data_IF_426805977302
#
_entry.id   IF_426805977302
#
_cell.length_a   1.000
_cell.length_b   1.000
_cell.length_c   1.000
_cell.angle_alpha   90.00
_cell.angle_beta   90.00
_cell.angle_gamma   90.00
#
_symmetry.space_group_name_H-M   'P 1'
#
loop_
_entity.id
_entity.type
_entity.pdbx_description
1 polymer ?
#
# COMPACT_ATOMS: atom_id res chain seq x y z
N UNK A 1 18.13 3.24 2.86
CA UNK A 1 17.94 5.45 3.16
C UNK A 1 16.64 5.58 2.90
N UNK A 2 16.17 7.00 3.74
CA UNK A 2 14.71 6.81 3.63
C UNK A 2 14.47 7.48 2.38
N UNK A 3 13.45 7.31 2.48
CA UNK A 3 12.93 7.78 0.45
C UNK A 3 12.56 9.43 0.79
N UNK A 4 13.37 10.26 0.28
CA UNK A 4 13.15 11.89 0.02
C UNK A 4 12.24 12.48 -0.98
N UNK A 5 12.08 11.74 -1.96
CA UNK A 5 10.95 12.06 -2.94
C UNK A 5 10.79 11.19 -3.61
N UNK A 6 9.40 11.40 -4.24
CA UNK A 6 8.73 10.37 -4.88
C UNK A 6 8.62 11.13 -6.26
N UNK A 7 9.52 10.14 -7.29
CA UNK A 7 9.26 10.67 -8.41
C UNK A 7 7.81 10.39 -9.68
N UNK A 8 7.25 11.47 -10.26
CA UNK A 8 6.40 11.74 -10.75
C UNK A 8 6.45 11.83 -12.38
N UNK A 9 6.57 10.69 -13.20
CA UNK A 9 6.65 11.27 -14.51
C UNK A 9 6.06 12.33 -15.33
N UNK A 10 6.79 13.09 -16.22
CA UNK A 10 5.90 14.35 -16.66
C UNK A 10 4.59 13.73 -17.50
N UNK A 11 4.89 12.53 -18.33
CA UNK A 11 4.20 12.14 -19.38
C UNK A 11 2.73 11.81 -18.16
N UNK A 12 2.52 11.64 -17.00
CA UNK A 12 1.48 11.74 -16.38
C UNK A 12 0.21 13.08 -17.12
N UNK A 13 1.06 13.40 -17.44
CA UNK A 13 0.02 15.43 -17.32
C UNK A 13 -0.73 15.17 -18.68
N UNK A 14 -0.72 14.26 -19.28
CA UNK A 14 -1.62 14.19 -20.73
C UNK A 14 -2.10 12.66 -20.59
N UNK A 15 -1.95 11.69 -19.58
CA UNK A 15 -2.47 10.51 -19.48
C UNK A 15 -3.94 10.38 -19.22
N UNK A 16 -4.43 10.09 -20.32
CA UNK A 16 -6.45 9.58 -20.62
C UNK A 16 -7.32 9.01 -19.32
N UNK A 17 -6.46 8.01 -19.03
CA UNK A 17 -6.71 7.46 -17.69
C UNK A 17 -6.93 8.38 -16.46
N UNK A 18 -5.82 8.79 -16.19
CA UNK A 18 -5.55 10.11 -14.56
C UNK A 18 -6.82 11.22 -15.08
N UNK A 19 -6.53 11.76 -16.36
CA UNK A 19 -7.33 13.03 -16.63
C UNK A 19 -9.06 11.96 -16.18
N UNK A 20 -9.91 10.78 -16.38
CA UNK A 20 -10.61 10.22 -15.85
C UNK A 20 -10.94 10.29 -14.75
N UNK A 21 -10.34 9.91 -13.85
CA UNK A 21 -10.17 9.75 -12.14
C UNK A 21 -11.01 11.14 -11.93
N UNK A 22 -11.85 11.00 -11.04
CA UNK A 22 -12.41 12.39 -9.98
C UNK A 22 -10.70 12.99 -9.33
N UNK A 23 -10.84 14.00 -8.92
CA UNK A 23 -10.01 14.96 -8.42
C UNK A 23 -9.64 13.89 -6.82
N UNK A 24 -10.68 13.36 -6.23
CA UNK A 24 -10.63 12.62 -4.97
C UNK A 24 -9.55 11.63 -4.83
N UNK A 25 -9.68 10.78 -6.06
CA UNK A 25 -9.02 9.90 -6.40
C UNK A 25 -7.29 10.04 -6.98
N UNK A 26 -7.44 11.03 -7.52
CA UNK A 26 -6.22 11.33 -8.48
C UNK A 26 -5.13 12.04 -7.11
N UNK A 27 -5.93 13.03 -6.10
CA UNK A 27 -5.10 13.21 -4.80
C UNK A 27 -4.76 12.12 -4.10
N UNK A 28 -5.80 11.02 -3.76
CA UNK A 28 -5.39 9.74 -2.83
C UNK A 28 -4.50 9.19 -3.70
N UNK A 29 -4.11 8.92 -5.02
CA UNK A 29 -3.06 8.25 -5.36
C UNK A 29 -1.88 9.66 -5.52
N UNK A 30 -1.70 10.32 -6.04
CA UNK A 30 -0.63 11.40 -5.61
C UNK A 30 0.15 11.59 -4.58
N UNK A 31 -0.96 12.43 -3.76
CA UNK A 31 -0.37 13.39 -2.17
C UNK A 31 -0.53 11.92 -1.55
N UNK A 32 -0.86 10.55 -1.33
CA UNK A 32 -1.09 9.96 -0.20
C UNK A 32 0.11 8.37 -0.98
N UNK A 33 -0.42 8.14 -1.79
CA UNK A 33 0.18 6.56 -1.93
C UNK A 33 1.56 6.54 -2.34
N UNK A 34 1.66 7.56 -3.83
CA UNK A 34 3.12 7.58 -4.65
C UNK A 34 3.99 8.14 -3.57
N UNK A 35 4.12 9.17 -2.72
CA UNK A 35 5.15 9.93 -1.84
C UNK A 35 4.82 8.63 -0.52
N UNK A 36 4.14 7.87 -0.48
CA UNK A 36 4.42 7.02 0.77
C UNK A 36 6.04 6.95 1.38
N UNK A 37 6.30 7.44 2.52
CA UNK A 37 8.18 7.17 2.92
C UNK A 37 7.90 5.53 3.19
N UNK A 38 6.97 4.50 3.34
CA UNK A 38 7.31 3.36 3.10
C UNK A 38 6.76 2.28 2.00
N UNK A 39 6.60 3.30 1.08
CA UNK A 39 5.86 2.33 -0.34
C UNK A 39 7.38 1.78 -0.64
N UNK A 40 7.32 0.72 -0.48
CA UNK A 40 8.15 -0.54 -1.00
C UNK A 40 8.74 -0.58 -2.32
N UNK A 41 9.60 -1.24 -2.57
CA UNK A 41 10.62 -1.32 -3.77
C UNK A 41 9.54 -1.95 -4.75
N UNK A 42 8.02 -3.23 -4.24
CA UNK A 42 7.18 -3.64 -5.31
C UNK A 42 5.69 -2.72 -5.36
N UNK A 43 5.56 -1.81 -4.93
CA UNK A 43 5.00 -0.83 -4.68
C UNK A 43 4.11 -0.91 -4.01
N UNK A 44 4.55 -1.73 -2.86
CA UNK A 44 3.50 -2.00 -1.58
C UNK A 44 3.85 -1.27 0.03
N UNK A 45 2.05 -0.66 0.38
CA UNK A 45 2.53 0.21 1.21
C UNK A 45 1.56 0.01 2.32
N UNK A 46 1.62 -0.09 3.49
CA UNK A 46 -0.05 0.24 4.49
C UNK A 46 -1.22 0.63 3.94
N UNK A 47 -2.37 0.25 4.02
CA UNK A 47 -3.76 0.78 4.21
C UNK A 47 -4.07 0.68 5.56
N UNK A 48 -3.90 2.24 5.94
CA UNK A 48 -4.72 2.54 6.94
C UNK A 48 -5.36 3.74 7.14
N UNK A 49 -7.10 3.57 5.78
CA UNK A 49 -7.70 4.74 5.78
C UNK A 49 -7.90 5.47 7.04
N UNK A 50 -8.29 5.33 8.40
CA UNK A 50 -8.52 5.76 9.57
C UNK A 50 -6.91 6.82 9.94
N UNK A 51 -5.77 6.61 9.69
CA UNK A 51 -4.68 7.18 9.66
C UNK A 51 -4.87 8.46 8.62
N UNK A 52 -5.74 8.23 7.99
CA UNK A 52 -5.61 9.18 6.45
C UNK A 52 -6.52 10.54 6.93
N UNK A 53 -7.54 10.31 7.78
CA UNK A 53 -8.51 11.46 7.84
C UNK A 53 -7.73 12.85 8.81
N UNK A 54 -6.81 12.82 9.08
CA UNK A 54 -6.05 13.98 9.62
C UNK A 54 -5.11 14.37 8.52
N UNK A 55 -4.97 14.20 7.25
CA UNK A 55 -4.05 14.29 6.60
C UNK A 55 -3.99 15.50 5.29
N UNK A 56 -5.60 16.02 5.68
CA UNK A 56 -6.68 17.62 4.91
C UNK A 56 -7.25 17.57 5.72
N UNK A 57 -7.81 19.31 5.79
CA UNK A 57 -9.21 19.28 6.21
C UNK A 57 -10.63 18.64 5.99
N UNK A 58 -11.71 18.03 6.60
CA UNK A 58 -12.82 17.59 5.72
C UNK A 58 -12.72 16.12 4.77
N UNK A 59 -11.58 15.33 5.19
CA UNK A 59 -11.50 13.97 5.00
C UNK A 59 -12.45 13.33 6.02
N UNK A 60 -13.18 12.84 5.52
CA UNK A 60 -13.64 11.69 6.17
C UNK A 60 -13.64 10.07 5.94
N UNK A 61 -13.73 9.24 6.43
CA UNK A 61 -13.58 7.79 6.55
C UNK A 61 -13.99 7.71 4.73
N UNK A 62 -15.45 8.09 4.68
CA UNK A 62 -16.43 7.76 3.51
C UNK A 62 -15.84 8.34 2.56
N UNK A 63 -15.36 9.25 2.37
CA UNK A 63 -14.74 10.03 0.99
C UNK A 63 -13.36 9.52 1.11
N UNK A 64 -12.42 8.76 1.81
CA UNK A 64 -10.69 7.95 1.33
C UNK A 64 -11.27 6.80 0.79
N UNK A 65 -12.59 5.93 1.08
CA UNK A 65 -12.95 4.82 0.71
C UNK A 65 -13.52 4.93 -0.58
N UNK A 66 -14.41 6.13 -1.12
CA UNK A 66 -14.56 6.12 -2.20
C UNK A 66 -13.60 6.62 -3.02
N UNK A 67 -12.75 7.11 -3.13
CA UNK A 67 -11.46 7.87 -3.54
C UNK A 67 -10.71 6.39 -3.85
N UNK A 68 -10.76 5.36 -3.04
CA UNK A 68 -10.24 3.87 -3.09
C UNK A 68 -10.45 2.69 -3.64
N UNK A 69 -12.05 2.67 -3.85
CA UNK A 69 -12.69 2.20 -4.74
C UNK A 69 -12.84 2.53 -6.21
N UNK A 70 -12.63 4.11 -6.38
CA UNK A 70 -12.56 4.25 -7.90
C UNK A 70 -10.64 4.16 -8.46
N UNK A 71 -9.88 3.61 -7.40
CA UNK A 71 -8.83 3.60 -8.05
C UNK A 71 -8.64 2.01 -8.07
N UNK A 72 -8.84 1.00 -7.23
CA UNK A 72 -9.36 -0.41 -7.59
C UNK A 72 -10.26 -0.61 -8.98
N UNK A 73 -11.18 0.40 -8.76
CA UNK A 73 -12.07 -0.13 -10.36
C UNK A 73 -11.44 0.05 -11.84
N UNK A 74 -10.70 1.47 -11.63
CA UNK A 74 -9.15 1.47 -12.70
C UNK A 74 -7.64 0.73 -12.95
N UNK A 75 -7.95 0.05 -11.44
CA UNK A 75 -6.77 -0.59 -11.41
C UNK A 75 -5.49 0.09 -10.98
N UNK A 76 -5.30 1.79 -10.79
CA UNK A 76 -4.52 2.15 -10.20
C UNK A 76 -3.75 1.84 -8.86
N UNK A 77 -4.64 1.30 -8.41
CA UNK A 77 -4.08 1.02 -6.74
C UNK A 77 -4.54 -0.31 -6.10
N UNK A 78 -4.48 -1.60 -6.11
CA UNK A 78 -5.35 -2.60 -5.31
C UNK A 78 -5.26 -2.85 -3.77
N UNK A 79 -6.33 -3.00 -3.12
CA UNK A 79 -5.94 -3.00 -1.65
C UNK A 79 -6.51 -4.53 -0.92
N UNK A 80 -6.14 -4.71 0.11
CA UNK A 80 -6.43 -5.94 0.97
C UNK A 80 -7.03 -5.17 2.27
N UNK A 81 -7.88 -5.49 2.50
CA UNK A 81 -8.26 -5.09 4.09
C UNK A 81 -8.21 -5.98 5.06
N UNK A 82 -7.83 -7.05 4.91
CA UNK A 82 -7.33 -8.39 5.94
C UNK A 82 -5.90 -8.06 6.22
N UNK A 83 -4.78 -7.72 5.14
CA UNK A 83 -3.72 -8.10 5.16
C UNK A 83 -3.23 -6.07 5.49
N UNK A 84 -4.03 -5.45 5.45
CA UNK A 84 -4.06 -3.80 5.27
C UNK A 84 -2.97 -3.65 4.48
N UNK A 85 -2.84 -3.67 3.36
CA UNK A 85 -1.85 -3.56 2.48
C UNK A 85 -2.62 -2.58 0.62
N UNK A 86 -1.97 -2.18 0.47
CA UNK A 86 -2.27 -1.45 -0.85
C UNK A 86 -0.97 -1.59 -1.71
N UNK A 87 -1.62 -2.27 -3.15
CA UNK A 87 -0.33 -2.09 -4.39
C UNK A 87 -0.70 -1.10 -5.11
N UNK A 88 0.44 -0.09 -5.49
CA UNK A 88 0.48 1.02 -6.24
C UNK A 88 0.82 0.13 -7.60
N UNK A 89 0.28 -0.35 -8.39
CA UNK A 89 -0.10 -1.42 -9.76
C UNK A 89 1.68 -1.07 -10.36
N UNK A 90 1.31 0.49 -10.57
CA UNK A 90 2.11 0.69 -11.96
C UNK A 90 3.48 1.24 -11.99
N UNK A 91 3.70 0.98 -10.35
CA UNK A 91 4.89 1.16 -9.92
C UNK A 91 6.51 0.98 -10.43
N UNK A 92 6.55 -0.57 -10.42
CA UNK A 92 7.63 -1.21 -10.62
C UNK A 92 8.24 -0.51 -11.89
N UNK A 93 7.17 -0.43 -12.97
CA UNK A 93 7.48 0.03 -14.66
C UNK A 93 7.38 1.27 -14.73
N UNK A 94 6.51 2.58 -13.85
CA UNK A 94 6.72 3.91 -13.71
C UNK A 94 8.47 4.25 -13.43
N UNK A 95 8.63 3.31 -12.04
CA UNK A 95 9.96 3.82 -12.10
C UNK A 95 11.34 2.87 -12.92
N UNK A 96 11.10 2.20 -13.82
CA UNK A 96 11.87 1.60 -13.95
C UNK A 96 12.48 0.51 -13.50
N UNK A 97 12.11 0.10 -12.16
CA UNK A 97 13.38 -0.80 -11.22
C UNK A 97 13.70 -1.49 -11.78
N UNK A 98 13.39 -2.34 -12.40
CA UNK A 98 13.48 -3.62 -12.95
C UNK A 98 14.81 -2.99 -14.12
N UNK A 99 14.80 -1.81 -14.76
CA UNK A 99 16.24 -1.85 -15.73
C UNK A 99 17.42 -1.82 -14.92
N UNK A 100 17.68 -1.87 -13.89
CA UNK A 100 18.96 -1.68 -12.66
C UNK A 100 18.30 -3.21 -12.29
N UNK A 101 19.52 -4.00 -12.21
CA UNK A 101 19.96 -4.79 -11.73
C UNK A 101 20.17 -4.48 -10.19
N UNK A 102 20.10 -4.95 -9.68
CA UNK A 102 20.74 -3.74 -7.58
C UNK A 102 19.15 -3.64 -7.36
N UNK A 103 18.26 -2.70 -8.10
CA UNK A 103 16.76 -2.77 -7.98
C UNK A 103 16.07 -3.97 -8.22
N UNK A 104 16.10 -4.69 -9.32
CA UNK A 104 15.14 -5.69 -9.56
C UNK A 104 15.77 -6.89 -8.07
N UNK A 105 16.88 -6.88 -7.42
CA UNK A 105 16.67 -7.32 -6.15
C UNK A 105 16.08 -6.96 -5.03
N UNK A 106 16.12 -5.72 -5.08
CA UNK A 106 15.55 -4.77 -4.14
C UNK A 106 14.11 -4.60 -4.30
N UNK A 107 13.26 -5.28 -5.03
CA UNK A 107 12.22 -5.76 -5.54
C UNK A 107 11.52 -7.00 -5.23
N UNK A 108 12.65 -8.25 -5.52
CA UNK A 108 12.64 -9.01 -5.01
C UNK A 108 11.99 -9.40 -3.72
N UNK A 109 12.79 -8.95 -2.80
CA UNK A 109 13.54 -8.31 -1.75
C UNK A 109 11.86 -7.88 -1.00
N UNK A 110 11.37 -7.16 -1.75
CA UNK A 110 10.50 -6.40 -0.96
C UNK A 110 8.68 -7.43 -1.57
N UNK A 111 8.86 -7.78 -2.34
CA UNK A 111 7.75 -8.81 -2.70
C UNK A 111 7.59 -10.11 -1.95
N UNK A 112 8.88 -10.42 -1.31
CA UNK A 112 8.95 -11.68 -0.34
C UNK A 112 8.36 -10.62 0.75
N UNK A 113 8.52 -9.70 1.13
CA UNK A 113 7.51 -9.25 2.46
C UNK A 113 6.27 -8.71 2.53
N UNK A 114 5.70 -8.79 1.35
CA UNK A 114 4.13 -8.78 0.75
C UNK A 114 3.26 -10.00 1.93
N UNK A 115 2.43 -9.47 1.91
CA UNK A 115 1.29 -10.54 2.75
C UNK A 115 0.22 -11.04 2.08
N UNK A 116 -0.35 -9.96 1.49
CA UNK A 116 -1.43 -10.54 0.32
C UNK A 116 -1.05 -11.19 -1.16
N UNK A 117 -1.62 -12.32 -0.92
CA UNK A 117 -1.48 -13.67 -1.44
C UNK A 117 -2.01 -13.21 -3.01
N UNK A 118 -2.95 -12.25 -3.18
CA UNK A 118 -3.14 -11.59 -4.07
C UNK A 118 -2.99 -10.40 -4.95
N UNK A 119 -2.62 -9.67 -3.84
CA UNK A 119 -1.39 -8.29 -4.37
C UNK A 119 -0.01 -8.93 -4.52
N UNK A 120 0.70 -10.31 -4.00
CA UNK A 120 1.79 -10.67 -4.50
C UNK A 120 1.64 -10.93 -5.93
N UNK A 121 0.55 -11.88 -6.63
CA UNK A 121 0.18 -12.24 -7.69
C UNK A 121 -0.26 -11.30 -9.09
N UNK A 122 -0.73 -10.31 -8.50
CA UNK A 122 -0.10 -8.93 -9.34
C UNK A 122 0.74 -8.50 -9.60
N UNK A 123 1.42 -8.64 -8.40
CA UNK A 123 3.19 -7.75 -8.96
C UNK A 123 4.12 -9.00 -9.46
N UNK A 124 3.28 -10.54 -9.70
CA UNK A 124 4.39 -11.32 -10.08
C UNK A 124 4.12 -11.23 -12.05
N UNK A 125 2.49 -10.95 -12.54
CA UNK A 125 1.93 -10.61 -12.92
C UNK A 125 2.52 -9.18 -14.27
N UNK A 126 2.74 -7.86 -13.39
CA UNK A 126 3.32 -6.60 -13.86
C UNK A 126 4.53 -7.05 -13.99
N UNK A 127 5.52 -7.78 -13.44
CA UNK A 127 7.16 -8.25 -13.92
C UNK A 127 6.93 -9.30 -15.05
N UNK A 128 5.87 -9.79 -15.00
CA UNK A 128 6.11 -10.40 -16.53
C UNK A 128 5.88 -9.62 -17.67
N UNK A 129 4.61 -8.51 -17.60
CA UNK A 129 4.13 -7.81 -18.33
C UNK A 129 5.53 -6.55 -18.58
N UNK A 130 6.10 -6.27 -17.67
CA UNK A 130 7.62 -5.46 -17.83
C UNK A 130 9.07 -6.08 -18.70
N UNK A 131 9.00 -7.77 -18.25
CA UNK A 131 9.56 -7.92 -18.98
C UNK A 131 9.41 -7.87 -20.62
N UNK A 132 7.98 -8.02 -21.08
CA UNK A 132 7.26 -8.39 -22.07
C UNK A 132 7.59 -7.18 -23.00
N UNK A 133 7.53 -5.93 -21.87
CA UNK A 133 7.98 -4.49 -22.63
C UNK A 133 8.97 -4.14 -22.91
N UNK A 134 10.05 -4.49 -21.82
CA UNK A 134 11.48 -4.28 -21.90
C UNK A 134 12.21 -5.74 -22.34
N UNK A 135 12.07 -6.44 -22.96
CA UNK A 135 13.17 -7.71 -22.49
C UNK A 135 14.83 -7.04 -22.80
N UNK A 136 14.78 -6.05 -23.04
CA UNK A 136 16.14 -5.80 -22.83
C UNK A 136 17.11 -5.02 -21.80
N UNK A 137 16.67 -5.01 -20.96
CA UNK A 137 17.03 -4.86 -19.57
C UNK A 137 18.07 -6.25 -19.06
N UNK A 138 18.71 -5.10 -18.61
CA UNK A 138 19.92 -6.08 -18.30
C UNK A 138 19.94 -7.11 -16.87
N UNK A 139 19.01 -6.65 -16.02
CA UNK A 139 18.75 -7.34 -14.71
C UNK A 139 18.16 -8.86 -15.44
N UNK A 140 17.37 -8.96 -16.48
CA UNK A 140 16.67 -10.08 -16.65
C UNK A 140 17.93 -11.31 -16.73
N UNK A 141 19.01 -11.28 -16.79
CA UNK A 141 20.35 -11.87 -17.32
C UNK A 141 21.63 -11.81 -16.30
N UNK A 142 21.76 -10.34 -15.37
CA UNK A 142 22.66 -10.14 -14.46
C UNK A 142 22.70 -10.89 -13.76
N UNK A 143 24.08 -11.53 -13.23
CA UNK A 143 24.50 -12.30 -12.41
C UNK A 143 23.87 -11.80 -11.05
N UNK A 144 24.03 -10.57 -10.36
CA UNK A 144 23.22 -10.28 -9.03
C UNK A 144 21.86 -10.32 -9.17
N UNK A 145 21.13 -10.54 -9.94
CA UNK A 145 19.73 -10.26 -10.37
C UNK A 145 19.10 -11.30 -10.84
N UNK A 146 19.83 -12.46 -11.38
CA UNK A 146 18.87 -13.11 -12.37
C UNK A 146 17.93 -14.23 -11.25
N UNK A 147 18.53 -14.72 -9.73
CA UNK A 147 17.93 -15.59 -9.04
C UNK A 147 16.69 -14.90 -9.01
N UNK A 148 16.53 -13.65 -8.17
CA UNK A 148 15.71 -12.57 -7.94
C UNK A 148 14.53 -12.02 -8.96
N UNK A 149 14.91 -12.06 -10.00
CA UNK A 149 14.16 -12.47 -10.88
C UNK A 149 13.54 -13.45 -11.84
N UNK A 150 14.22 -14.65 -11.76
CA UNK A 150 13.43 -16.02 -12.10
C UNK A 150 12.91 -16.34 -10.73
N UNK A 151 13.03 -15.85 -9.54
CA UNK A 151 11.77 -15.99 -8.38
C UNK A 151 10.19 -15.39 -8.84
N UNK A 152 10.59 -14.20 -9.03
CA UNK A 152 9.47 -13.16 -9.66
C UNK A 152 8.79 -14.08 -11.24
N UNK A 153 9.06 -14.07 -11.81
CA UNK A 153 8.72 -14.64 -13.35
C UNK A 153 8.47 -16.07 -12.80
N UNK A 154 8.95 -16.84 -11.61
CA UNK A 154 8.10 -18.33 -11.71
C UNK A 154 6.81 -18.40 -10.43
N UNK A 155 6.58 -17.09 -9.85
CA UNK A 155 5.69 -16.74 -9.39
C UNK A 155 4.34 -16.57 -9.76
N UNK A 156 3.03 -17.49 -8.49
CA UNK A 156 1.85 -17.05 -9.51
C UNK A 156 1.04 -16.02 -9.82
N UNK A 157 0.76 -15.76 -10.96
CA UNK A 157 -0.06 -14.88 -11.60
C UNK A 157 -1.09 -14.44 -11.02
N UNK A 158 -2.16 -13.04 -11.60
CA UNK A 158 -3.20 -12.98 -11.22
C UNK A 158 -4.19 -13.99 -12.12
N UNK A 159 -3.43 -14.72 -13.12
CA UNK A 159 -4.25 -15.73 -14.01
C UNK A 159 -4.84 -16.99 -12.91
N UNK A 160 -3.55 -17.32 -11.72
CA UNK A 160 -3.80 -18.63 -11.53
C UNK A 160 -4.31 -17.95 -9.97
N UNK A 161 -4.05 -16.99 -9.05
CA UNK A 161 -4.56 -16.57 -8.10
C UNK A 161 -5.38 -14.94 -8.73
N UNK A 162 -6.64 -15.07 -8.77
CA UNK A 162 -6.98 -13.77 -9.20
C UNK A 162 -7.30 -12.90 -8.21
N UNK A 163 -7.55 -11.40 -8.69
CA UNK A 163 -7.71 -10.93 -7.30
C UNK A 163 -9.13 -10.17 -7.40
N UNK A 164 -10.06 -10.13 -6.24
CA UNK A 164 -11.10 -9.62 -5.48
C UNK A 164 -11.10 -8.64 -5.05
N UNK A 165 -11.92 -7.84 -6.22
CA UNK A 165 -12.36 -5.89 -5.63
C UNK A 165 -12.41 -6.41 -3.96
N UNK A 166 -11.63 -5.19 -3.12
CA UNK A 166 -11.94 -5.15 -1.44
C UNK A 166 -13.61 -3.93 -1.89
N UNK A 167 -13.46 -3.24 -2.50
CA UNK A 167 -14.63 -2.29 -2.71
C UNK A 167 -15.34 -3.03 -3.41
N UNK A 168 -16.65 -3.68 -3.17
CA UNK A 168 -17.47 -4.22 -4.07
C UNK A 168 -18.31 -3.34 -5.21
N UNK A 169 -18.10 -3.38 -6.26
CA UNK A 169 -19.28 -2.57 -7.31
C UNK A 169 -20.77 -2.19 -6.27
N UNK A 170 -20.08 -1.15 -6.07
CA UNK A 170 -21.77 -0.23 -5.87
C UNK A 170 -21.95 0.23 -7.12
N UNK A 171 -23.22 -0.55 -7.55
CA UNK A 171 -24.02 -0.20 -8.75
C UNK A 171 -24.01 0.83 -8.95
N UNK A 172 -23.46 1.74 -9.72
CA UNK A 172 -23.85 2.84 -10.00
C UNK A 172 -25.17 3.57 -10.02
N UNK A 173 -25.88 3.79 -8.85
CA UNK A 173 -26.99 5.08 -8.83
C UNK A 173 -26.27 5.86 -8.63
N UNK A 174 -26.15 7.07 -9.32
CA UNK A 174 -25.71 8.66 -9.25
C UNK A 174 -26.47 9.33 -7.62
N UNK A 175 -26.69 8.57 -6.53
CA UNK A 175 -26.84 9.47 -5.58
C UNK A 175 -26.50 10.75 -5.33
N UNK A 176 -26.37 11.56 -6.05
CA UNK A 176 -25.55 13.00 -6.13
C UNK A 176 -25.05 13.40 -4.84
N UNK A 177 -24.23 13.39 -4.39
CA UNK A 177 -22.98 13.91 -3.26
C UNK A 177 -23.30 15.17 -3.67
N UNK A 178 -24.16 15.58 -3.01
CA UNK A 178 -24.54 17.48 -2.89
C UNK A 178 -23.02 18.29 -2.30
N UNK A 179 -21.76 18.15 -3.03
CA UNK A 179 -21.19 18.93 -2.71
C UNK A 179 -21.52 20.25 -2.56
N UNK A 180 -21.92 20.79 -1.60
CA UNK A 180 -23.07 22.23 -1.53
C UNK A 180 -21.60 23.57 -1.29
N UNK A 181 -20.17 23.43 -2.35
CA UNK A 181 -19.26 24.21 -2.54
C UNK A 181 -20.40 25.31 -2.76
N UNK A 182 -21.02 26.56 -1.85
CA UNK A 182 -21.90 27.72 -2.24
C UNK A 182 -20.56 28.91 -2.64
N UNK A 183 -19.89 28.92 -3.75
CA UNK A 183 -19.21 29.73 -3.92
C UNK A 183 -20.05 30.35 -5.56
N UNK A 184 -20.56 31.33 -5.69
CA UNK A 184 -21.38 31.70 -6.31
C UNK A 184 -20.61 32.88 -7.78
N UNK A 185 -20.76 32.37 -8.82
CA UNK A 185 -20.96 33.24 -9.91
C UNK A 185 -21.52 32.63 -10.98
N UNK A 186 -22.43 32.88 -11.63
CA UNK A 186 -23.41 32.23 -12.75
C UNK A 186 -23.08 32.96 -13.52
N UNK A 187 -23.14 31.59 -14.65
CA UNK A 187 -23.27 32.23 -16.24
C UNK A 187 -23.51 30.83 -16.88
N UNK A 188 -25.18 30.96 -17.14
CA UNK A 188 -25.86 30.46 -17.74
C UNK A 188 -25.08 29.55 -19.38
N UNK A 189 -25.27 28.58 -19.23
CA UNK A 189 -26.17 27.93 -21.20
C UNK A 189 -26.51 26.72 -20.75
N UNK A 190 -27.74 26.58 -21.32
CA UNK A 190 -28.63 25.69 -21.80
C UNK A 190 -28.32 25.16 -23.23
N UNK A 191 -28.61 24.06 -23.13
CA UNK A 191 -28.95 22.57 -24.76
C UNK A 191 -28.30 21.61 -24.99
N UNK A 192 -29.19 19.94 -24.32
CA UNK A 192 -30.35 20.02 -24.80
C UNK A 192 -30.91 18.70 -25.69
N UNK A 193 -30.69 17.70 -25.26
CA UNK A 193 -30.89 16.16 -25.85
C UNK A 193 -30.42 15.82 -27.46
N UNK A 194 -30.87 14.70 -27.43
CA UNK A 194 -31.38 13.00 -26.26
C UNK A 194 -30.16 11.79 -26.89
N UNK A 195 -30.26 10.60 -26.45
CA UNK A 195 -29.85 9.84 -26.48
C UNK A 195 -30.68 9.08 -27.99
N UNK A 196 -30.04 7.77 -28.01
CA UNK A 196 -30.75 6.76 -27.98
C UNK A 196 -29.99 5.45 -27.66
N UNK A 197 -29.73 4.32 -27.11
CA UNK A 197 -28.69 3.25 -26.99
C UNK A 197 -28.96 2.11 -27.97
N UNK A 198 -27.51 1.33 -27.43
CA UNK A 198 -27.81 0.18 -27.96
C UNK A 198 -26.83 -0.78 -27.18
N UNK A 199 -27.63 -2.09 -26.73
CA UNK A 199 -26.77 -3.25 -25.98
C UNK A 199 -25.65 -3.16 -26.44
N UNK A 200 -24.30 -3.36 -26.09
CA UNK A 200 -23.36 -4.52 -26.25
C UNK A 200 -22.19 -4.61 -25.12
N UNK A 201 -22.42 -6.11 -24.69
CA UNK A 201 -21.63 -6.79 -23.27
C UNK A 201 -20.18 -6.38 -23.50
N UNK A 202 -19.68 -5.85 -22.51
CA UNK A 202 -18.48 -5.42 -22.53
C UNK A 202 -17.74 -6.14 -21.45
N UNK A 203 -17.00 -7.20 -22.47
CA UNK A 203 -15.45 -7.68 -21.97
C UNK A 203 -14.30 -6.90 -22.56
N UNK A 204 -13.70 -6.22 -21.27
CA UNK A 204 -12.50 -5.31 -21.36
C UNK A 204 -11.83 -5.64 -20.05
N UNK A 205 -10.92 -6.48 -20.80
CA UNK A 205 -9.25 -6.61 -20.75
C UNK A 205 -8.77 -5.53 -21.10
N UNK A 206 -8.33 -4.62 -20.21
CA UNK A 206 -7.81 -3.58 -20.00
C UNK A 206 -5.75 -3.38 -20.75
N UNK A 207 -5.74 -3.82 -21.93
CA UNK A 207 -4.51 -3.96 -22.58
C UNK A 207 -4.60 -2.38 -23.13
N UNK A 208 -3.24 -2.47 -23.22
CA UNK A 208 -1.88 -1.06 -23.00
C UNK A 208 -1.85 -0.24 -22.68
N UNK A 209 -0.89 0.01 -22.23
CA UNK A 209 -0.02 1.12 -21.70
C UNK A 209 1.52 1.04 -22.41
N UNK A 210 1.55 1.65 -23.56
CA UNK A 210 2.41 1.78 -24.59
C UNK A 210 3.26 3.19 -24.48
N UNK A 211 4.23 3.15 -23.74
CA UNK A 211 4.90 4.11 -23.56
C UNK A 211 6.43 4.13 -24.93
N UNK A 212 5.83 5.28 -25.60
CA UNK A 212 6.93 5.27 -26.30
C UNK A 212 8.28 6.39 -26.55
N UNK A 213 9.47 5.96 -26.25
CA UNK A 213 10.50 6.86 -25.33
C UNK A 213 11.49 7.48 -26.66
N UNK A 214 11.61 8.05 -27.14
CA UNK A 214 12.30 8.84 -27.54
C UNK A 214 13.56 9.46 -26.81
N UNK A 215 14.90 9.04 -27.49
CA UNK A 215 16.08 9.70 -26.62
C UNK A 215 16.27 11.58 -26.89
N UNK A 216 16.52 11.83 -25.54
CA UNK A 216 17.35 13.20 -25.45
C UNK A 216 18.24 13.61 -24.51
N UNK A 217 19.15 13.84 -25.33
CA UNK A 217 20.67 13.72 -24.41
C UNK A 217 21.20 14.94 -24.09
N UNK A 218 21.42 15.04 -22.35
CA UNK A 218 22.56 15.94 -21.82
C UNK A 218 23.30 15.46 -20.90
N UNK A 219 25.06 15.31 -21.37
CA UNK A 219 25.84 15.04 -20.66
C UNK A 219 26.25 15.64 -19.33
N UNK A 220 27.09 15.50 -18.64
CA UNK A 220 27.26 15.88 -17.13
C UNK A 220 28.62 16.37 -16.50
N UNK A 221 28.80 16.76 -15.67
CA UNK A 221 30.34 17.14 -15.03
C UNK A 221 30.56 17.33 -13.76
N UNK A 222 31.39 17.07 -12.50
CA UNK A 222 31.57 15.91 -12.59
C UNK A 222 32.19 15.38 -10.90
N UNK A 223 32.94 14.45 -11.20
CA UNK A 223 33.33 13.73 -9.23
C UNK A 223 34.02 14.46 -8.44
N UNK A 224 33.75 13.59 -7.04
CA UNK A 224 34.53 13.53 -6.36
C UNK A 224 34.53 12.77 -5.34
N UNK A 225 35.79 12.16 -5.19
CA UNK A 225 36.22 10.86 -4.94
C UNK A 225 37.09 10.35 -3.16
N UNK A 226 37.36 9.14 -3.15
CA UNK A 226 38.50 8.50 -1.79
C UNK A 226 37.20 8.03 -0.48
N UNK A 227 37.07 7.15 0.07
CA UNK A 227 38.13 5.88 0.44
C UNK A 227 37.20 4.80 0.97
N UNK A 228 37.88 3.69 1.00
CA UNK A 228 37.19 2.11 2.19
C UNK A 228 38.17 2.50 3.29
N UNK A 229 38.00 1.73 4.48
CA UNK A 229 38.70 1.49 5.65
C UNK A 229 37.58 0.91 6.20
N UNK A 230 37.83 -0.55 6.64
CA UNK A 230 36.81 -1.75 7.31
C UNK A 230 37.57 -1.54 8.42
N UNK A 231 36.66 -1.83 9.58
CA UNK A 231 37.23 -2.00 10.81
C UNK A 231 36.30 -2.32 11.98
N UNK A 232 36.27 -3.58 12.62
CA UNK A 232 35.62 -3.63 14.02
C UNK A 232 34.64 -4.40 14.76
N UNK A 233 33.96 -5.50 14.30
CA UNK A 233 33.06 -6.13 15.30
C UNK A 233 33.65 -5.26 16.46
N UNK A 234 32.39 -5.13 17.05
CA UNK A 234 31.82 -4.57 18.44
C UNK A 234 30.79 -4.68 19.20
N UNK A 235 30.39 -5.05 20.19
CA UNK A 235 29.59 -5.97 21.12
C UNK A 235 28.40 -5.36 20.76
N UNK A 236 27.40 -6.66 21.13
CA UNK A 236 26.00 -6.20 20.96
C UNK A 236 25.19 -4.93 21.88
N UNK A 237 24.91 -4.04 20.91
CA UNK A 237 24.47 -2.51 21.93
C UNK A 237 23.32 -2.80 22.49
N UNK A 238 23.75 -2.11 24.22
CA UNK A 238 22.74 -2.61 25.21
C UNK A 238 21.50 -1.61 24.77
N UNK A 239 20.51 -2.06 24.73
CA UNK A 239 18.87 -1.89 24.19
C UNK A 239 18.09 -0.57 25.02
N UNK A 240 18.60 -0.98 26.32
CA UNK A 240 17.86 -0.25 27.13
C UNK A 240 17.96 1.53 27.28
N UNK A 241 19.87 1.30 27.20
CA UNK A 241 20.38 2.85 27.09
C UNK A 241 20.96 3.62 26.40
N UNK A 242 20.04 4.81 25.62
CA UNK A 242 20.83 5.12 24.72
C UNK A 242 22.37 6.00 24.32
N UNK A 243 23.32 6.03 23.67
CA UNK A 243 24.24 6.68 23.72
C UNK A 243 24.11 8.20 24.07
N UNK A 244 25.03 8.78 24.88
CA UNK A 244 24.86 10.16 24.70
C UNK A 244 25.16 10.77 23.42
N UNK A 245 24.41 11.99 22.52
CA UNK A 245 25.15 12.80 21.57
C UNK A 245 26.11 13.26 21.40
N UNK A 246 26.72 13.73 22.46
CA UNK A 246 28.13 14.27 22.89
C UNK A 246 28.68 13.90 23.79
N UNK A 247 30.26 14.15 23.85
CA UNK A 247 31.37 13.51 24.55
C UNK A 247 30.92 14.27 25.74
N UNK A 248 31.66 13.33 26.68
CA UNK A 248 31.37 13.94 28.30
C UNK A 248 32.35 14.98 28.68
N UNK A 249 33.24 15.70 27.85
CA UNK A 249 33.73 17.15 28.46
C UNK A 249 32.42 18.24 27.60
N UNK A 250 31.36 17.64 26.85
CA UNK A 250 30.14 18.80 26.58
C UNK A 250 29.41 18.09 26.43
N UNK A 251 28.52 18.03 27.76
CA UNK A 251 27.00 17.36 27.94
C UNK A 251 25.73 18.22 27.12
N UNK A 252 25.98 19.55 26.94
CA UNK A 252 25.29 19.91 26.28
C UNK A 252 25.58 20.46 24.96
N UNK A 253 26.55 19.85 24.48
CA UNK A 253 27.59 20.03 23.18
C UNK A 253 28.64 21.23 23.04
N UNK A 254 28.76 21.97 22.00
CA UNK A 254 29.77 22.73 21.87
C UNK A 254 29.84 23.31 20.72
N UNK A 255 29.66 24.81 20.07
CA UNK A 255 29.99 25.18 18.74
C UNK A 255 31.45 25.17 18.30
N UNK A 256 32.51 25.14 19.62
CA UNK A 256 33.90 24.78 18.47
C UNK A 256 33.88 23.42 17.87
N UNK A 257 34.69 23.03 16.86
CA UNK A 257 34.68 21.74 16.33
C UNK A 257 35.85 20.95 17.48
N UNK A 258 35.00 19.66 17.70
CA UNK A 258 35.33 18.89 18.60
C UNK A 258 34.88 17.38 18.01
N UNK A 259 36.31 17.05 17.83
CA UNK A 259 36.39 15.38 16.98
C UNK A 259 35.66 14.43 18.45
N UNK A 260 35.53 14.68 19.27
CA UNK A 260 34.64 13.14 20.58
C UNK A 260 33.29 13.61 20.43
N UNK A 261 33.01 15.05 20.31
CA UNK A 261 31.32 15.26 19.89
C UNK A 261 30.84 14.67 18.32
N UNK A 262 31.78 14.54 17.32
CA UNK A 262 31.54 14.18 16.17
C UNK A 262 31.16 12.44 16.20
N UNK A 263 32.74 12.12 17.19
CA UNK A 263 32.64 10.71 17.64
C UNK A 263 30.96 9.93 17.96
N UNK A 264 31.02 10.38 19.11
CA UNK A 264 29.34 10.48 19.84
C UNK A 264 28.35 10.52 19.22
N UNK A 265 28.15 11.12 18.28
CA UNK A 265 26.97 11.28 17.07
C UNK A 265 26.64 10.23 16.60
N UNK A 266 28.01 9.81 15.96
CA UNK A 266 28.19 8.72 15.16
C UNK A 266 27.29 7.31 15.89
N UNK A 267 28.16 7.45 17.05
CA UNK A 267 27.65 6.45 17.73
C UNK A 267 26.32 6.12 18.23
N UNK A 268 25.46 7.62 18.13
CA UNK A 268 24.32 7.97 18.59
C UNK A 268 23.48 6.96 17.34
N UNK A 269 23.50 7.45 16.48
CA UNK A 269 23.25 7.50 14.86
C UNK A 269 22.83 5.84 14.55
N UNK A 270 24.18 5.44 15.09
CA UNK A 270 24.38 3.60 15.01
C UNK A 270 23.50 2.80 16.28
N UNK A 271 23.25 3.39 16.97
CA UNK A 271 22.25 2.96 18.15
C UNK A 271 21.26 3.05 17.67
N UNK A 272 20.24 4.19 17.52
CA UNK A 272 19.29 4.80 16.59
C UNK A 272 18.67 3.74 15.84
N UNK A 273 19.55 3.32 14.40
CA UNK A 273 19.21 2.63 13.69
C UNK A 273 19.27 1.02 13.73
N UNK A 274 19.96 0.66 14.87
CA UNK A 274 19.91 -0.66 15.25
C UNK A 274 18.99 -0.98 15.93
N UNK A 275 18.50 0.27 16.91
CA UNK A 275 17.11 -0.23 17.60
C UNK A 275 16.27 -0.34 16.90
N UNK A 276 15.94 1.13 16.04
CA UNK A 276 14.77 0.49 15.20
C UNK A 276 14.57 -0.33 14.41
N UNK A 277 15.87 -1.24 14.30
CA UNK A 277 15.80 -2.41 13.15
C UNK A 277 14.87 -3.70 14.02
N UNK A 278 15.37 -3.62 15.40
CA UNK A 278 14.89 -4.69 16.79
C UNK A 278 13.61 -4.27 17.08
N UNK A 279 13.00 -3.03 17.08
CA UNK A 279 11.90 -2.81 17.52
C UNK A 279 10.95 -2.98 16.33
N UNK A 280 11.25 -3.25 14.62
CA UNK A 280 10.81 -3.89 13.94
C UNK A 280 10.55 -5.06 13.32
N UNK A 281 11.87 -5.74 14.45
CA UNK A 281 11.71 -6.75 14.16
C UNK A 281 10.80 -8.13 14.94
N UNK A 282 10.80 -6.94 16.37
CA UNK A 282 9.92 -6.93 17.11
C UNK A 282 8.03 -7.12 17.35
N UNK A 283 7.90 -5.84 16.47
CA UNK A 283 6.34 -5.62 15.90
C UNK A 283 6.41 -6.76 14.59
N UNK A 284 7.23 -7.36 14.09
CA UNK A 284 6.57 -7.99 12.93
C UNK A 284 6.90 -9.89 13.55
N UNK A 285 7.61 -9.91 14.45
CA UNK A 285 6.98 -11.39 15.43
C UNK A 285 6.17 -11.22 16.22
N UNK A 286 5.15 -9.99 16.89
CA UNK A 286 4.11 -10.12 17.48
C UNK A 286 3.15 -9.87 16.66
N UNK A 287 3.07 -9.53 15.20
CA UNK A 287 1.81 -9.86 14.38
C UNK A 287 1.82 -11.23 13.99
N UNK A 288 3.10 -11.63 13.69
CA UNK A 288 3.02 -13.23 13.32
C UNK A 288 2.25 -14.44 14.25
N UNK A 289 2.81 -13.82 15.59
CA UNK A 289 1.97 -14.75 16.70
C UNK A 289 0.38 -14.35 16.83
N UNK A 290 0.22 -13.56 16.49
CA UNK A 290 -1.31 -12.85 16.88
C UNK A 290 -1.94 -13.57 15.73
N UNK A 291 -1.52 -13.36 14.32
CA UNK A 291 -2.14 -13.98 12.87
C UNK A 291 -2.13 -15.54 12.81
N UNK A 292 -0.88 -16.12 13.35
CA UNK A 292 -0.89 -17.96 14.07
C UNK A 292 -1.96 -17.93 14.97
N UNK A 293 -2.04 -17.15 15.87
CA UNK A 293 -3.22 -17.20 17.25
C UNK A 293 -4.36 -17.50 16.61
N UNK A 294 -5.07 -16.52 15.37
CA UNK A 294 -6.05 -15.96 14.84
C UNK A 294 -6.06 -17.41 14.23
N UNK A 295 -5.32 -18.16 13.39
CA UNK A 295 -5.55 -19.26 12.51
C UNK A 295 -5.99 -20.43 13.36
N UNK A 296 -5.33 -20.60 14.32
CA UNK A 296 -5.91 -21.55 15.15
C UNK A 296 -6.81 -21.44 16.31
N UNK A 297 -7.21 -20.14 16.99
CA UNK A 297 -8.77 -19.89 16.82
C UNK A 297 -9.64 -20.39 16.06
N UNK A 298 -9.65 -20.39 14.77
CA UNK A 298 -10.43 -20.53 13.37
C UNK A 298 -10.81 -22.00 13.57
N UNK A 299 -9.32 -22.77 13.32
CA UNK A 299 -9.52 -24.21 13.75
C UNK A 299 -9.85 -24.74 14.40
N UNK A 300 -10.14 -24.27 15.89
CA UNK A 300 -10.79 -25.07 16.84
C UNK A 300 -12.02 -24.45 17.12
N UNK A 301 -12.15 -23.73 16.31
CA UNK A 301 -14.48 -22.88 16.21
C UNK A 301 -15.05 -23.92 14.98
N UNK A 302 -15.75 -25.03 15.99
CA UNK A 302 -16.46 -25.94 15.74
C UNK A 302 -17.93 -24.71 14.71
N UNK A 303 -18.15 -23.74 14.75
CA UNK A 303 -18.71 -22.45 14.14
C UNK A 303 -18.68 -21.85 13.62
N UNK A 304 -17.28 -21.72 12.83
CA UNK A 304 -16.84 -21.11 11.81
C UNK A 304 -16.38 -22.19 10.45
N UNK A 305 -16.42 -21.49 9.90
CA UNK A 305 -16.22 -22.06 8.19
C UNK A 305 -14.33 -21.94 8.07
N UNK A 306 -13.57 -22.63 7.38
CA UNK A 306 -12.50 -22.49 7.26
C UNK A 306 -11.85 -20.61 7.22
N UNK A 307 -12.71 -19.66 6.65
CA UNK A 307 -11.82 -18.55 6.89
C UNK A 307 -12.57 -17.87 7.84
N UNK A 308 -13.07 -18.39 9.23
CA UNK A 308 -13.65 -17.22 10.00
C UNK A 308 -14.75 -17.03 10.52
N UNK A 309 -15.65 -17.53 9.10
CA UNK A 309 -17.07 -17.06 9.28
C UNK A 309 -18.07 -17.64 9.73
N UNK A 310 -18.93 -17.43 10.30
CA UNK A 310 -20.58 -18.04 10.57
C UNK A 310 -21.39 -17.59 9.57
N UNK A 311 -21.69 -17.95 8.20
CA UNK A 311 -22.41 -17.44 7.19
C UNK A 311 -22.44 -16.06 6.78
N UNK A 312 -22.80 -15.40 7.02
CA UNK A 312 -22.27 -13.90 6.15
C UNK A 312 -21.40 -12.84 7.51
N UNK A 313 -21.31 -13.40 8.45
CA UNK A 313 -20.93 -12.52 9.86
C UNK A 313 -19.88 -13.29 10.81
N UNK A 314 -18.43 -12.60 10.53
CA UNK A 314 -17.57 -13.16 11.22
C UNK A 314 -17.73 -13.57 12.90
N UNK A 315 -17.05 -14.59 12.72
CA UNK A 315 -17.58 -15.35 14.35
C UNK A 315 -16.79 -14.43 15.16
N UNK A 316 -17.04 -14.55 16.17
CA UNK A 316 -16.94 -14.55 17.72
C UNK A 316 -15.99 -15.09 18.79
N UNK A 317 -15.75 -16.54 17.78
CA UNK A 317 -15.78 -17.65 18.60
C UNK A 317 -16.48 -18.06 19.27
N UNK A 318 -17.36 -17.41 19.93
CA UNK A 318 -18.51 -17.48 21.05
C UNK A 318 -19.67 -17.82 20.72
N UNK A 319 -20.13 -19.62 21.43
CA UNK A 319 -21.36 -19.88 20.94
C UNK A 319 -22.71 -19.14 21.87
N UNK A 320 -23.57 -18.02 21.07
CA UNK A 320 -24.02 -17.02 21.57
C UNK A 320 -26.20 -17.92 21.21
N UNK A 321 -26.06 -18.54 20.82
CA UNK A 321 -27.02 -20.09 19.71
C UNK A 321 -27.84 -19.75 21.18
N UNK A 322 -28.01 -20.08 22.13
CA UNK A 322 -28.96 -20.25 23.14
C UNK A 322 -29.61 -18.65 23.78
N UNK A 323 -28.76 -17.97 23.69
CA UNK A 323 -29.10 -16.76 24.43
C UNK A 323 -29.86 -15.69 23.20
N UNK A 324 -29.21 -15.98 21.84
CA UNK A 324 -29.80 -15.63 20.95
C UNK A 324 -31.53 -15.84 20.76
N UNK A 325 -31.53 -17.76 20.67
CA UNK A 325 -33.03 -18.13 21.05
C UNK A 325 -33.56 -17.34 21.87
N UNK A 326 -33.05 -17.19 23.30
CA UNK A 326 -34.24 -17.03 24.28
C UNK A 326 -34.40 -15.03 24.10
N UNK A 327 -33.53 -14.95 23.21
CA UNK A 327 -33.84 -13.18 23.32
C UNK A 327 -34.84 -12.80 22.37
N UNK A 328 -34.87 -13.52 20.91
CA UNK A 328 -35.93 -13.75 19.82
C UNK A 328 -37.08 -14.06 20.54
N UNK A 329 -37.47 -15.19 21.70
CA UNK A 329 -38.61 -15.71 22.17
C UNK A 329 -38.98 -14.12 23.03
N UNK A 330 -38.16 -13.64 23.68
CA UNK A 330 -38.33 -12.74 24.56
C UNK A 330 -39.39 -11.54 23.75
N UNK A 331 -38.74 -11.11 22.53
CA UNK A 331 -38.31 -9.98 21.70
C UNK A 331 -40.66 -10.27 21.06
N UNK A 332 -40.52 -11.72 20.36
CA UNK A 332 -41.72 -12.19 19.95
C UNK A 332 -42.97 -11.69 21.16
N UNK A 333 -42.68 -12.43 22.64
CA UNK A 333 -43.52 -12.72 23.18
C UNK A 333 -43.65 -11.01 24.20
N UNK A 334 -43.34 -9.52 23.55
CA UNK A 334 -43.24 -8.45 24.00
C UNK A 334 -43.97 -8.23 22.49
N UNK A 335 -43.90 -8.41 21.40
CA UNK A 335 -44.79 -7.95 20.49
C UNK A 335 -45.56 -8.52 20.31
N UNK A 336 -46.38 -9.52 20.66
CA UNK A 336 -47.64 -9.83 20.76
C UNK A 336 -48.77 -9.59 21.94
N UNK A 337 -47.06 -8.85 22.87
CA UNK A 337 -48.22 -7.96 24.27
C UNK A 337 -48.72 -6.79 23.05
N UNK A 338 -48.81 -6.74 22.38
CA UNK A 338 -49.88 -4.77 21.55
C UNK A 338 -50.66 -4.45 22.60
N UNK A 339 -51.36 -2.89 22.92
CA UNK A 339 -51.50 -1.95 23.60
C UNK A 339 -52.79 -2.35 23.76
N UNK A 340 -54.05 -3.20 24.52
CA UNK A 340 -55.41 -3.44 24.73
C UNK A 340 -56.10 -4.59 25.59
N UNK A 341 -55.12 -4.71 26.74
CA UNK A 341 -55.40 -5.31 27.66
C UNK A 341 -54.41 -5.24 28.83
N UNK A 342 -55.25 -3.78 29.09
CA UNK A 342 -55.18 -3.64 30.98
C UNK A 342 -56.58 -3.49 31.35
#
# INVERSE_FOLDING_TARGET
>A
MAREYARIRISIAGDDHVEQLTPAAQWLYFRILIPDPKLSHCGVTDWRPKRLINKAAGLTLDYIKTAAAELERERFALFDEDTEEVLVRAYIRSEELLRNPKMAVAVADAYLGVFSRQLKAVIASEVHRDKGEHPDYSSWTHAISRESVELLLTAKTSDEVPYINAFGNRNSDPEQVSTTNRNGNGVTNQKGNPDPGTETQSETQADSLHLHIQPNSLQPAPSRGYVSTEGHQSDEPDSANPPPPHCPSHPGGTEAPCRACGDARVARERWDRANSEQQRGQREAEQQAAYEAKLAAIELCELCDDDGYRGTHVCDHVDRGTTAAKGSALARAALEKNPGDE
#
